data_IF_187175539291
#
_entry.id   IF_187175539291
#
_cell.length_a   1.000
_cell.length_b   1.000
_cell.length_c   1.000
_cell.angle_alpha   90.00
_cell.angle_beta   90.00
_cell.angle_gamma   90.00
#
_symmetry.space_group_name_H-M   'P 1'
#
loop_
_entity.id
_entity.type
_entity.pdbx_description
1 polymer ?
#
# COMPACT_ATOMS: atom_id res chain seq x y z
N UNK A 1 6.25 26.11 -8.12
CA UNK A 1 5.02 25.79 -6.89
C UNK A 1 4.75 24.28 -6.67
N UNK A 2 5.47 24.37 -5.27
CA UNK A 2 5.58 22.88 -4.94
C UNK A 2 4.16 22.37 -4.51
N UNK A 3 3.59 21.01 -4.59
CA UNK A 3 2.75 20.23 -4.44
C UNK A 3 2.99 19.73 -2.80
N UNK A 4 1.96 20.69 -2.41
CA UNK A 4 1.92 19.78 -0.61
C UNK A 4 2.52 18.21 -0.40
N UNK A 5 3.52 18.16 0.35
CA UNK A 5 3.39 16.78 0.72
C UNK A 5 2.65 16.32 1.73
N UNK A 6 1.57 15.81 1.50
CA UNK A 6 0.42 15.49 2.53
C UNK A 6 1.38 14.64 3.65
N UNK A 7 2.08 15.16 4.71
CA UNK A 7 2.62 14.37 5.53
C UNK A 7 1.60 13.82 6.62
N UNK A 8 0.81 12.95 6.78
CA UNK A 8 -0.19 12.30 7.52
C UNK A 8 0.97 11.28 8.71
N UNK A 9 1.84 12.60 9.63
CA UNK A 9 2.87 11.83 11.04
C UNK A 9 1.37 11.70 11.75
N UNK A 10 0.99 10.45 11.60
CA UNK A 10 0.54 10.09 12.99
C UNK A 10 1.75 9.98 13.80
N UNK A 11 1.60 9.64 15.47
CA UNK A 11 2.61 9.51 16.11
C UNK A 11 3.07 8.42 15.98
N UNK A 12 4.48 8.40 15.94
CA UNK A 12 5.41 6.85 15.38
C UNK A 12 5.24 6.30 17.08
N UNK A 13 4.65 5.03 16.93
CA UNK A 13 4.73 4.13 17.94
C UNK A 13 6.30 4.27 18.65
N UNK A 14 6.34 4.14 19.75
CA UNK A 14 7.79 4.36 20.39
C UNK A 14 8.40 3.18 19.93
N UNK A 15 9.79 3.67 19.23
CA UNK A 15 10.91 3.20 18.66
C UNK A 15 10.69 1.79 19.19
N UNK A 16 10.33 0.51 18.35
CA UNK A 16 10.30 -0.79 18.94
C UNK A 16 11.79 -1.15 17.79
N UNK A 17 12.46 -1.50 18.46
CA UNK A 17 13.82 -2.82 17.95
C UNK A 17 13.39 -3.77 17.36
N UNK A 18 11.58 -3.62 16.85
CA UNK A 18 11.29 -5.06 16.25
C UNK A 18 11.14 -4.91 15.08
N UNK A 19 10.34 -6.10 14.76
CA UNK A 19 10.33 -6.53 13.29
C UNK A 19 9.38 -5.31 12.89
N UNK A 20 9.32 -5.19 11.60
CA UNK A 20 8.59 -4.44 10.49
C UNK A 20 8.41 -4.51 8.87
N UNK A 21 7.41 -4.30 8.11
CA UNK A 21 7.20 -4.10 7.13
C UNK A 21 6.50 -3.67 6.34
N UNK A 22 6.98 -3.08 5.40
CA UNK A 22 6.93 -1.89 4.18
C UNK A 22 5.29 -2.37 3.50
N UNK A 23 4.46 -1.35 3.60
CA UNK A 23 3.35 -1.98 2.97
C UNK A 23 3.06 -0.22 2.15
N UNK A 24 2.71 -0.57 0.91
CA UNK A 24 2.53 0.72 -0.12
C UNK A 24 1.30 0.14 -1.36
N UNK A 25 0.64 1.49 -1.29
CA UNK A 25 -0.38 1.71 -2.52
C UNK A 25 0.35 2.11 -3.45
N UNK A 26 0.24 1.65 -5.07
CA UNK A 26 1.19 2.51 -5.98
C UNK A 26 -0.06 2.69 -7.39
N UNK A 27 -0.28 3.69 -7.51
CA UNK A 27 -1.28 4.25 -8.56
C UNK A 27 -0.32 4.64 -9.70
N UNK A 28 -1.08 5.15 -10.97
CA UNK A 28 -0.34 5.70 -12.03
C UNK A 28 0.15 7.44 -11.97
N UNK A 29 0.08 7.78 -10.83
CA UNK A 29 0.23 9.16 -10.56
C UNK A 29 0.45 9.28 -8.98
N UNK A 30 0.34 8.54 -8.24
CA UNK A 30 0.73 8.81 -6.93
C UNK A 30 1.30 7.23 -6.52
N UNK A 31 2.36 7.33 -5.22
CA UNK A 31 2.48 6.04 -4.66
C UNK A 31 2.35 6.81 -2.98
N UNK A 32 2.09 5.62 -2.30
CA UNK A 32 2.01 5.80 -0.70
C UNK A 32 2.64 4.58 -0.53
N UNK A 33 3.87 5.06 0.57
CA UNK A 33 4.29 3.68 1.57
C UNK A 33 3.95 4.17 2.64
N UNK A 34 4.42 3.12 3.99
CA UNK A 34 3.91 3.41 5.12
C UNK A 34 4.34 2.12 5.61
N UNK A 35 4.72 2.39 7.01
CA UNK A 35 5.71 1.55 7.97
C UNK A 35 4.03 0.14 8.79
N UNK A 36 4.29 -1.21 8.63
CA UNK A 36 2.99 -1.74 8.83
C UNK A 36 4.09 -2.52 10.45
N UNK A 37 3.14 -2.40 11.82
CA UNK A 37 3.81 -3.57 12.77
C UNK A 37 3.53 -4.51 12.40
N UNK A 38 4.31 -6.05 13.41
CA UNK A 38 3.65 -7.86 13.30
C UNK A 38 2.04 -7.17 14.07
N UNK A 39 1.69 -6.10 14.76
CA UNK A 39 0.17 -5.86 14.80
C UNK A 39 -0.73 -5.61 14.44
N UNK A 40 -0.44 -4.87 13.16
CA UNK A 40 -0.94 -4.82 11.90
C UNK A 40 -1.63 -2.90 12.06
N UNK A 41 -0.46 -2.26 12.83
CA UNK A 41 -0.77 -0.75 13.07
C UNK A 41 0.08 0.17 12.17
N UNK A 42 -0.48 0.88 11.24
CA UNK A 42 0.20 1.87 10.42
C UNK A 42 0.29 2.69 10.71
N UNK A 43 1.65 3.35 10.27
CA UNK A 43 2.41 4.60 10.80
C UNK A 43 3.44 4.93 9.73
N UNK A 44 4.04 6.42 10.00
CA UNK A 44 4.63 6.92 9.00
C UNK A 44 4.06 6.84 7.19
N UNK A 45 3.01 7.14 7.25
CA UNK A 45 2.13 7.39 6.13
C UNK A 45 2.94 8.44 4.87
N UNK A 46 3.67 8.36 4.20
CA UNK A 46 4.33 8.95 2.84
C UNK A 46 4.15 8.71 1.96
N UNK A 47 3.28 10.03 1.24
CA UNK A 47 2.86 9.72 -0.35
C UNK A 47 3.75 10.75 -1.35
N UNK A 48 4.33 9.81 -2.19
CA UNK A 48 5.01 10.20 -3.41
C UNK A 48 4.39 10.81 -4.48
N UNK A 49 4.86 11.24 -5.22
CA UNK A 49 4.76 11.98 -6.73
C UNK A 49 5.03 11.05 -7.31
N UNK A 50 4.46 10.34 -8.59
CA UNK A 50 5.50 9.33 -9.42
C UNK A 50 6.33 9.83 -10.46
N UNK A 51 5.91 10.90 -11.07
CA UNK A 51 6.75 11.78 -11.64
C UNK A 51 7.98 12.35 -11.08
N UNK A 52 7.92 12.27 -10.01
CA UNK A 52 9.44 12.52 -8.96
C UNK A 52 10.16 11.83 -8.69
N UNK A 53 9.87 10.83 -8.94
CA UNK A 53 10.83 9.38 -8.90
C UNK A 53 10.70 8.68 -10.28
N UNK A 54 12.30 8.71 -11.11
CA UNK A 54 12.41 8.12 -12.54
C UNK A 54 12.39 6.69 -11.79
N UNK A 55 11.79 5.81 -11.06
CA UNK A 55 11.42 4.27 -10.58
C UNK A 55 11.21 4.27 -9.30
N UNK A 56 10.02 2.77 -9.00
CA UNK A 56 9.30 3.11 -7.73
C UNK A 56 10.66 2.51 -6.79
N UNK A 57 11.82 1.97 -7.04
CA UNK A 57 12.66 1.63 -6.45
C UNK A 57 13.59 2.83 -5.84
N UNK A 58 13.84 3.84 -6.45
CA UNK A 58 14.15 5.21 -6.34
C UNK A 58 13.36 5.97 -5.17
N UNK A 59 11.77 5.90 -5.39
CA UNK A 59 11.19 5.79 -4.42
C UNK A 59 11.01 5.65 -3.21
N UNK A 60 10.74 3.91 -3.36
CA UNK A 60 11.08 3.26 -1.97
C UNK A 60 12.52 3.80 -1.08
N UNK A 61 13.50 3.91 -1.62
CA UNK A 61 14.90 4.29 -1.33
C UNK A 61 14.98 5.79 -0.46
N UNK A 62 13.96 6.34 -1.02
CA UNK A 62 13.42 8.13 -0.39
C UNK A 62 12.81 8.03 0.52
N UNK A 63 11.98 6.44 0.73
CA UNK A 63 11.08 6.34 1.71
C UNK A 63 12.20 5.83 3.17
N UNK A 64 13.11 4.69 2.53
CA UNK A 64 13.88 4.07 3.51
C UNK A 64 14.83 5.28 4.58
N UNK A 65 15.29 6.38 3.83
CA UNK A 65 15.87 7.60 4.50
C UNK A 65 15.03 8.70 5.09
N UNK A 66 13.31 8.48 5.15
CA UNK A 66 13.10 9.26 5.66
C UNK A 66 12.66 8.50 7.06
N UNK A 67 12.57 6.84 6.88
CA UNK A 67 12.70 6.28 8.03
C UNK A 67 13.56 6.45 9.46
N UNK A 68 14.86 6.89 8.81
CA UNK A 68 15.63 6.46 9.50
C UNK A 68 15.55 7.37 10.76
N UNK A 69 15.36 8.96 10.91
CA UNK A 69 15.11 9.89 11.94
C UNK A 69 14.16 9.35 13.03
N UNK A 70 13.25 8.46 12.44
CA UNK A 70 12.21 7.66 13.46
C UNK A 70 12.71 6.42 14.06
N UNK A 71 13.96 5.66 13.88
CA UNK A 71 13.94 4.87 14.42
C UNK A 71 13.99 3.51 13.63
N UNK A 72 13.42 3.66 12.21
CA UNK A 72 14.05 2.56 11.68
C UNK A 72 14.80 2.89 10.73
N UNK A 73 15.88 1.39 10.95
CA UNK A 73 17.00 1.26 10.20
C UNK A 73 17.04 -0.01 10.25
N UNK A 74 17.56 -0.24 9.02
CA UNK A 74 17.65 -1.35 8.28
C UNK A 74 17.01 -2.09 7.34
N UNK A 75 16.76 -2.88 7.22
CA UNK A 75 15.68 -3.32 5.63
C UNK A 75 14.27 -4.10 6.53
N UNK A 76 12.97 -4.21 6.11
CA UNK A 76 11.73 -4.74 6.48
C UNK A 76 12.05 -5.87 6.45
N UNK A 77 11.27 -6.84 7.00
CA UNK A 77 11.41 -8.36 7.42
C UNK A 77 10.44 -8.92 6.14
N UNK A 78 9.27 -7.74 5.55
CA UNK A 78 8.53 -8.23 3.97
C UNK A 78 8.12 -7.08 3.69
N UNK A 79 8.11 -6.77 2.61
CA UNK A 79 6.92 -5.66 1.97
C UNK A 79 5.65 -6.10 1.04
N UNK A 80 4.76 -5.35 1.10
CA UNK A 80 3.43 -5.65 -0.06
C UNK A 80 3.70 -4.34 -0.43
N UNK A 81 3.20 -4.79 -1.79
CA UNK A 81 2.60 -3.46 -2.89
C UNK A 81 1.08 -3.84 -3.22
N UNK A 82 0.12 -2.87 -2.97
CA UNK A 82 -0.51 -2.72 -4.44
C UNK A 82 -0.74 -2.07 -5.13
N UNK A 83 -1.13 -2.79 -6.08
CA UNK A 83 -0.44 -2.01 -7.15
C UNK A 83 -1.91 -2.31 -8.38
N UNK A 84 -1.74 -0.80 -9.08
CA UNK A 84 -2.96 -0.08 -9.88
C UNK A 84 -2.42 -1.45 -10.75
N UNK A 85 -3.09 -2.53 -11.42
CA UNK A 85 -3.00 -3.50 -12.35
C UNK A 85 -3.20 -4.68 -12.12
N UNK A 86 -2.92 -5.74 -12.96
CA UNK A 86 -3.14 -6.84 -12.96
C UNK A 86 -1.71 -7.39 -12.53
N UNK A 87 -1.76 -8.85 -11.80
CA UNK A 87 -0.35 -9.36 -11.15
C UNK A 87 -0.20 -10.41 -11.90
N UNK A 88 0.75 -10.47 -12.54
CA UNK A 88 1.22 -11.44 -13.50
C UNK A 88 2.77 -11.65 -13.12
N UNK A 89 3.47 -12.80 -13.09
CA UNK A 89 4.60 -12.88 -12.72
C UNK A 89 5.44 -12.09 -12.11
N UNK A 90 6.94 -11.63 -11.84
CA UNK A 90 7.44 -10.96 -11.49
C UNK A 90 7.83 -9.09 -11.97
N UNK A 91 6.84 -8.98 -13.25
CA UNK A 91 6.65 -7.99 -13.25
C UNK A 91 5.60 -7.14 -13.76
N UNK A 92 5.24 -5.82 -13.10
CA UNK A 92 3.98 -5.26 -13.30
C UNK A 92 4.18 -4.00 -13.96
N UNK A 93 3.33 -3.52 -14.91
CA UNK A 93 3.44 -2.48 -15.54
C UNK A 93 2.44 -1.38 -15.33
N UNK A 94 2.02 -0.13 -14.96
CA UNK A 94 1.00 0.60 -15.31
C UNK A 94 1.01 1.15 -16.45
N UNK A 95 -0.32 1.13 -16.33
CA UNK A 95 -0.70 2.08 -17.78
C UNK A 95 -0.43 3.19 -18.00
N UNK A 96 -0.85 3.57 -17.00
CA UNK A 96 -0.67 4.99 -17.01
C UNK A 96 0.74 6.08 -15.84
N UNK A 97 1.63 5.18 -16.37
CA UNK A 97 3.13 5.37 -15.90
C UNK A 97 4.16 4.99 -16.35
N UNK A 98 5.61 5.24 -16.32
CA UNK A 98 6.86 4.91 -16.57
C UNK A 98 7.06 3.74 -15.69
N UNK A 99 7.02 3.66 -14.73
CA UNK A 99 6.97 2.91 -13.74
C UNK A 99 6.95 1.55 -13.87
N UNK A 100 7.64 0.54 -13.33
CA UNK A 100 7.77 -1.19 -13.44
C UNK A 100 8.24 -1.32 -12.06
N UNK A 101 6.93 -2.26 -11.44
CA UNK A 101 7.28 -2.59 -10.45
C UNK A 101 7.91 -4.04 -10.92
N UNK A 102 8.94 -4.30 -9.86
CA UNK A 102 9.38 -5.63 -10.35
C UNK A 102 9.93 -6.37 -8.79
N UNK A 103 9.36 -7.51 -8.62
CA UNK A 103 9.88 -8.49 -7.67
C UNK A 103 10.88 -8.33 -7.02
N UNK A 104 12.01 -9.03 -7.72
CA UNK A 104 13.28 -9.06 -7.71
C UNK A 104 14.20 -7.94 -7.83
N UNK A 105 13.92 -6.75 -8.51
CA UNK A 105 14.16 -5.54 -8.16
C UNK A 105 13.89 -4.41 -6.96
N UNK A 106 12.94 -4.60 -6.52
CA UNK A 106 12.13 -4.14 -5.00
C UNK A 106 13.15 -5.20 -3.86
N UNK A 107 12.92 -6.80 -3.76
CA UNK A 107 13.76 -7.52 -3.00
C UNK A 107 14.93 -6.86 -3.03
N UNK A 108 15.81 -6.68 -3.64
CA UNK A 108 17.30 -6.03 -3.83
C UNK A 108 17.08 -4.79 -3.11
N UNK A 109 16.16 -4.01 -3.45
CA UNK A 109 16.35 -1.99 -2.71
C UNK A 109 16.00 -2.55 -1.67
N UNK A 110 15.69 -3.54 -0.97
CA UNK A 110 14.84 -4.03 0.22
C UNK A 110 15.65 -4.95 1.06
N UNK A 111 17.24 -4.75 0.48
CA UNK A 111 18.43 -5.40 0.92
C UNK A 111 17.67 -7.29 1.30
N UNK A 112 17.02 -7.57 0.19
CA UNK A 112 16.83 -9.17 0.51
C UNK A 112 15.29 -9.70 1.00
N UNK A 113 14.72 -8.82 1.35
CA UNK A 113 13.40 -8.97 2.33
C UNK A 113 12.37 -9.34 1.18
N UNK A 114 11.68 -10.44 1.56
CA UNK A 114 10.49 -10.55 0.94
C UNK A 114 9.63 -9.45 0.28
N UNK A 115 9.06 -9.77 -1.07
CA UNK A 115 8.09 -8.46 -1.70
C UNK A 115 7.10 -9.51 -2.61
N UNK A 116 5.99 -9.13 -1.51
CA UNK A 116 4.66 -9.73 -2.50
C UNK A 116 3.90 -8.37 -2.85
N UNK A 117 2.87 -8.80 -4.16
CA UNK A 117 2.18 -8.18 -4.70
C UNK A 117 1.06 -8.46 -5.08
N UNK A 118 0.14 -7.14 -4.55
CA UNK A 118 -1.15 -7.57 -4.73
C UNK A 118 -1.94 -6.62 -5.55
N UNK A 119 -3.48 -6.83 -6.22
CA UNK A 119 -3.69 -6.00 -6.80
C UNK A 119 -4.59 -4.86 -5.69
N UNK A 120 -4.96 -3.82 -6.59
CA UNK A 120 -5.20 -2.47 -5.48
C UNK A 120 -6.85 -2.97 -4.91
N UNK A 121 -7.44 -3.34 -6.08
CA UNK A 121 -8.58 -3.84 -5.22
C UNK A 121 -8.87 -4.95 -4.35
N UNK A 122 -8.31 -6.00 -4.99
CA UNK A 122 -8.23 -6.84 -4.07
C UNK A 122 -7.67 -6.71 -2.40
N UNK A 123 -6.46 -6.02 -2.48
CA UNK A 123 -5.78 -4.95 -0.98
C UNK A 123 -7.19 -4.94 -0.40
N UNK A 124 -8.36 -3.70 -1.58
CA UNK A 124 -9.59 -3.14 -0.62
C UNK A 124 -10.21 -3.96 -0.36
N UNK A 125 -10.72 -5.61 -0.55
CA UNK A 125 -11.35 -5.95 -0.64
C UNK A 125 -10.73 -7.04 0.66
N UNK A 126 -9.29 -7.12 1.29
CA UNK A 126 -8.84 -7.89 2.69
C UNK A 126 -9.41 -6.51 3.59
N UNK A 127 -9.13 -5.77 3.18
CA UNK A 127 -9.23 -4.30 4.77
C UNK A 127 -10.75 -4.29 5.16
N UNK A 128 -11.36 -4.59 4.09
CA UNK A 128 -12.90 -4.62 4.40
C UNK A 128 -13.27 -5.04 6.17
N UNK A 129 -12.88 -6.47 6.15
CA UNK A 129 -12.87 -6.73 7.48
C UNK A 129 -12.72 -6.06 8.93
N UNK A 130 -11.88 -5.05 8.51
CA UNK A 130 -10.96 -4.41 9.43
C UNK A 130 -11.26 -3.23 9.33
N UNK A 131 -12.39 -2.45 8.40
CA UNK A 131 -13.10 -1.23 8.89
C UNK A 131 -13.71 -0.92 10.08
N UNK A 132 -13.32 -0.09 10.25
CA UNK A 132 -14.81 0.64 11.53
C UNK A 132 -15.80 1.05 11.55
N UNK A 133 -16.78 1.56 12.08
CA UNK A 133 -17.88 2.11 11.35
C UNK A 133 -18.02 3.79 11.35
N UNK A 134 -16.64 4.21 11.54
CA UNK A 134 -16.11 5.82 11.40
C UNK A 134 -15.65 5.73 9.87
N UNK A 135 -15.36 4.57 9.15
CA UNK A 135 -14.61 4.58 8.19
C UNK A 135 -15.59 4.24 6.67
N UNK A 136 -16.97 4.14 7.07
CA UNK A 136 -17.79 4.09 5.78
C UNK A 136 -19.05 4.88 6.09
N UNK A 137 -19.97 4.76 5.24
CA UNK A 137 -21.37 5.52 5.11
C UNK A 137 -22.15 4.76 4.40
N UNK A 138 -23.45 4.11 5.38
CA UNK A 138 -24.52 3.48 4.74
C UNK A 138 -25.40 4.02 3.59
N UNK A 139 -24.92 3.71 2.19
CA UNK A 139 -26.13 4.61 1.42
C UNK A 139 -26.73 3.45 1.25
N UNK A 140 -28.45 3.85 1.33
CA UNK A 140 -29.39 2.91 1.34
C UNK A 140 -29.95 2.31 2.11
N UNK A 141 -30.99 1.60 1.91
CA UNK A 141 -31.71 0.20 3.07
C UNK A 141 -31.24 -1.12 2.95
N UNK A 142 -31.05 -1.61 4.20
CA UNK A 142 -31.10 -3.11 4.01
C UNK A 142 -29.83 -3.26 5.03
N UNK A 143 -29.89 -4.67 5.63
CA UNK A 143 -29.32 -4.89 6.46
C UNK A 143 -28.30 -5.88 5.96
N UNK A 144 -26.91 -5.55 6.47
CA UNK A 144 -25.50 -6.35 6.13
C UNK A 144 -25.36 -7.77 6.62
N UNK A 145 -25.35 -8.28 5.59
CA UNK A 145 -24.93 -10.19 5.82
C UNK A 145 -23.45 -10.25 5.94
N UNK A 146 -23.20 -10.75 7.14
CA UNK A 146 -21.66 -11.12 7.14
C UNK A 146 -21.49 -11.98 6.39
N UNK A 147 -22.79 -13.27 6.14
CA UNK A 147 -21.75 -15.11 5.55
C UNK A 147 -21.93 -14.67 4.02
N UNK A 148 -22.20 -13.22 3.34
CA UNK A 148 -22.30 -13.41 2.01
C UNK A 148 -20.82 -12.97 1.16
N UNK A 149 -20.77 -13.07 0.00
CA UNK A 149 -19.35 -12.39 -0.89
C UNK A 149 -20.03 -11.12 -1.00
N UNK A 150 -19.05 -10.16 -0.84
CA UNK A 150 -18.60 -8.89 -0.77
C UNK A 150 -18.00 -8.36 -1.97
N UNK A 151 -18.82 -7.35 -3.09
CA UNK A 151 -18.12 -6.70 -4.05
C UNK A 151 -18.01 -5.50 -3.60
N UNK A 152 -16.89 -5.16 -4.60
CA UNK A 152 -15.96 -3.69 -4.04
C UNK A 152 -16.14 -3.04 -4.99
N UNK A 153 -16.47 -1.65 -5.58
CA UNK A 153 -16.53 -1.52 -6.68
C UNK A 153 -15.80 0.67 -6.82
N UNK A 154 -15.23 0.41 -7.37
CA UNK A 154 -14.57 2.09 -7.34
C UNK A 154 -14.41 2.55 -8.34
N UNK A 155 -14.93 3.67 -8.85
CA UNK A 155 -15.01 4.23 -9.71
C UNK A 155 -13.67 5.28 -9.66
N UNK A 156 -12.89 5.46 -10.93
CA UNK A 156 -11.83 6.17 -10.83
C UNK A 156 -11.29 6.54 -12.53
N UNK A 157 -10.03 5.86 -12.99
CA UNK A 157 -9.35 6.30 -14.14
C UNK A 157 -10.19 5.17 -14.87
N UNK A 158 -10.05 4.49 -14.30
CA UNK A 158 -11.24 2.90 -14.77
C UNK A 158 -12.14 2.80 -13.64
N UNK A 159 -12.83 1.41 -14.09
CA UNK A 159 -13.82 0.98 -12.99
C UNK A 159 -12.99 -0.30 -12.61
N UNK A 160 -12.70 0.23 -10.99
CA UNK A 160 -11.65 -0.84 -10.37
C UNK A 160 -13.04 -2.00 -9.50
N UNK A 161 -12.60 -3.71 -9.76
CA UNK A 161 -13.64 -4.30 -9.23
C UNK A 161 -13.36 -5.41 -8.41
N UNK A 162 -13.38 -5.61 -6.89
CA UNK A 162 -13.25 -7.00 -6.27
C UNK A 162 -14.52 -7.50 -5.91
N UNK A 163 -14.08 -8.88 -6.22
CA UNK A 163 -15.56 -10.01 -5.36
C UNK A 163 -14.71 -10.03 -4.27
N UNK A 164 -14.61 -10.60 -3.07
CA UNK A 164 -14.18 -10.93 -1.58
C UNK A 164 -15.54 -11.91 -0.91
N UNK A 165 -14.21 -13.01 -0.85
CA UNK A 165 -15.09 -14.55 -0.60
C UNK A 165 -14.32 -15.08 1.01
N UNK A 166 -13.42 -13.60 1.50
CA UNK A 166 -12.31 -13.99 2.67
C UNK A 166 -13.18 -14.33 3.71
N UNK A 167 -14.42 -13.85 4.04
CA UNK A 167 -15.29 -13.56 4.99
C UNK A 167 -16.50 -14.62 5.24
N UNK A 168 -16.77 -15.52 4.57
CA UNK A 168 -17.26 -16.81 4.42
C UNK A 168 -16.77 -17.89 4.59
#
# INVERSE_FOLDING_TARGET
MEAPTDKVIDSAPEAAAGAWRLVADVGGTNARFAVASNEGSISLVTRYSVDQHPSIEQAVSAFLDELAPHGYSGTPDAACFALAGPIEGDEVRFTNSTWVASRSRLSRALGGSAVDFLNDFAAIGHAIPHLESSDWIQMGGGASRVDYPIVVLGPGTGLGVCLSLIHI
#
